data_IF_884808359948
#
_entry.id   IF_884808359948
#
_cell.length_a   1.000
_cell.length_b   1.000
_cell.length_c   1.000
_cell.angle_alpha   90.00
_cell.angle_beta   90.00
_cell.angle_gamma   90.00
#
_symmetry.space_group_name_H-M   'P 1'
#
loop_
_entity.id
_entity.type
_entity.pdbx_description
1 polymer ?
#
# COMPACT_ATOMS: atom_id res chain seq x y z
N UNK A 1 10.96 -7.30 -15.73
CA UNK A 1 11.51 -7.81 -14.23
C UNK A 1 10.25 -7.99 -13.46
N UNK A 2 9.42 -8.64 -12.99
CA UNK A 2 8.09 -8.45 -12.40
C UNK A 2 8.41 -8.77 -10.98
N UNK A 3 8.51 -7.94 -10.20
CA UNK A 3 8.46 -7.63 -8.65
C UNK A 3 7.52 -8.93 -8.02
N UNK A 4 7.91 -9.60 -7.30
CA UNK A 4 7.16 -10.29 -6.40
C UNK A 4 6.31 -10.44 -4.96
N UNK A 5 5.02 -9.61 -5.24
CA UNK A 5 4.14 -9.05 -3.81
C UNK A 5 4.27 -10.65 -2.62
N UNK A 6 4.50 -10.16 -1.88
CA UNK A 6 4.33 -11.20 -0.26
C UNK A 6 2.98 -11.77 -0.27
N UNK A 7 1.83 -12.08 -1.19
CA UNK A 7 0.78 -12.14 -0.72
C UNK A 7 -0.23 -12.75 0.71
N UNK A 8 0.47 -13.90 1.35
CA UNK A 8 0.75 -14.44 2.89
C UNK A 8 0.66 -13.25 3.80
N UNK A 9 1.47 -12.26 3.45
CA UNK A 9 1.47 -11.23 4.33
C UNK A 9 -0.01 -10.63 4.37
N UNK A 10 -0.29 -10.10 2.85
CA UNK A 10 -1.73 -9.73 2.43
C UNK A 10 -2.73 -10.26 2.94
N UNK A 11 -3.06 -11.66 3.08
CA UNK A 11 -4.09 -12.77 3.59
C UNK A 11 -3.65 -12.73 5.13
N UNK A 12 -3.02 -12.42 5.75
CA UNK A 12 -3.17 -12.20 7.07
C UNK A 12 -3.76 -10.74 7.93
N UNK A 13 -3.77 -10.08 6.88
CA UNK A 13 -4.25 -8.55 7.10
C UNK A 13 -5.50 -8.82 7.84
N UNK A 14 -5.85 -7.79 8.84
CA UNK A 14 -7.69 -7.53 9.20
C UNK A 14 -8.16 -6.99 8.38
N UNK A 15 -9.61 -7.09 8.39
CA UNK A 15 -10.69 -6.45 7.61
C UNK A 15 -10.55 -4.71 7.38
N UNK A 16 -9.91 -3.73 8.41
CA UNK A 16 -10.13 -2.57 7.99
C UNK A 16 -8.48 -2.41 7.45
N UNK A 17 -7.39 -3.28 7.67
CA UNK A 17 -6.35 -3.28 6.90
C UNK A 17 -6.37 -3.18 5.28
N UNK A 18 -7.08 -4.85 5.29
CA UNK A 18 -7.39 -5.14 3.86
C UNK A 18 -8.07 -3.94 3.26
N UNK A 19 -9.06 -3.45 3.57
CA UNK A 19 -9.84 -2.36 2.61
C UNK A 19 -8.81 -1.03 2.88
N UNK A 20 -8.22 -0.51 3.52
CA UNK A 20 -7.15 0.41 3.38
C UNK A 20 -6.07 0.01 2.65
N UNK A 21 -5.24 -1.05 2.49
CA UNK A 21 -4.36 -1.97 1.54
C UNK A 21 -5.50 -1.52 0.20
N UNK A 22 -6.26 -1.88 -0.69
CA UNK A 22 -7.20 -1.77 -1.64
C UNK A 22 -7.22 -0.22 -2.21
N UNK A 23 -7.50 0.85 -1.04
CA UNK A 23 -7.73 2.35 -1.43
C UNK A 23 -6.46 2.64 -1.43
N UNK A 24 -5.26 2.08 -0.89
CA UNK A 24 -4.00 2.83 -1.35
C UNK A 24 -3.44 2.45 -2.58
N UNK A 25 -3.79 0.93 -3.06
CA UNK A 25 -3.48 0.53 -4.27
C UNK A 25 -4.53 1.87 -5.64
N UNK A 26 -5.36 1.79 -4.90
CA UNK A 26 -6.37 2.35 -6.30
C UNK A 26 -5.94 3.38 -6.14
N UNK A 27 -5.63 4.68 -5.07
CA UNK A 27 -5.16 5.86 -5.23
C UNK A 27 -3.70 6.27 -6.00
N UNK A 28 -2.86 5.02 -5.35
CA UNK A 28 -1.28 4.83 -5.85
C UNK A 28 -1.12 4.29 -7.25
N UNK A 29 -2.45 4.11 -8.19
CA UNK A 29 -2.20 3.93 -9.67
C UNK A 29 -2.35 5.25 -10.17
N UNK A 30 -3.25 5.98 -9.37
CA UNK A 30 -3.37 7.16 -10.48
C UNK A 30 -2.19 8.13 -10.11
N UNK A 31 -1.31 7.82 -8.81
CA UNK A 31 -0.65 9.05 -8.16
C UNK A 31 0.29 8.90 -8.41
N UNK A 32 1.47 9.33 -8.51
CA UNK A 32 2.89 8.74 -8.32
C UNK A 32 3.45 9.08 -6.97
N UNK A 33 2.93 9.55 -6.08
CA UNK A 33 3.61 9.56 -4.69
C UNK A 33 2.38 9.83 -3.99
N UNK A 34 2.45 8.77 -2.80
CA UNK A 34 1.50 8.48 -1.61
C UNK A 34 2.51 8.70 -0.33
N UNK A 35 1.50 9.66 0.56
CA UNK A 35 1.93 10.00 1.96
C UNK A 35 0.62 9.70 2.93
N UNK A 36 1.53 9.96 4.09
CA UNK A 36 0.29 9.93 5.34
C UNK A 36 -0.82 10.83 5.16
N UNK A 37 -0.12 12.04 4.74
CA UNK A 37 -1.20 13.43 4.62
C UNK A 37 -2.40 13.19 3.84
N UNK A 38 -2.11 12.31 2.44
CA UNK A 38 -2.64 12.31 1.33
C UNK A 38 -3.69 11.23 1.95
N UNK A 39 -3.20 10.26 2.86
CA UNK A 39 -4.12 9.27 2.79
C UNK A 39 -5.15 9.91 4.14
N UNK A 40 -4.80 10.64 5.17
CA UNK A 40 -6.03 10.17 6.12
C UNK A 40 -7.20 11.05 5.50
N UNK A 41 -7.53 11.85 4.83
CA UNK A 41 -8.73 12.59 4.09
C UNK A 41 -8.98 11.45 3.45
N UNK A 42 -8.79 10.32 2.69
CA UNK A 42 -8.91 9.76 2.03
C UNK A 42 -9.42 8.36 2.64
N UNK A 43 -8.83 7.32 3.04
CA UNK A 43 -9.07 6.55 3.89
C UNK A 43 -10.15 7.02 5.43
N UNK A 44 -10.26 8.21 5.78
CA UNK A 44 -11.08 8.53 7.22
C UNK A 44 -10.18 7.69 8.31
N UNK A 45 -9.23 6.91 8.47
CA UNK A 45 -8.23 5.91 9.31
C UNK A 45 -7.37 7.14 9.90
N UNK A 46 -6.33 7.08 11.06
CA UNK A 46 -5.80 7.85 12.07
C UNK A 46 -4.64 7.39 11.21
N UNK A 47 -3.20 8.52 11.93
CA UNK A 47 -2.15 8.72 10.84
C UNK A 47 -1.49 7.25 11.45
N UNK A 48 -1.12 6.75 12.97
CA UNK A 48 -1.04 5.43 13.14
C UNK A 48 -1.36 4.22 12.46
N UNK A 49 -2.41 4.56 12.18
CA UNK A 49 -2.97 2.61 11.36
C UNK A 49 -2.57 3.08 10.17
N UNK A 50 -2.58 4.43 9.63
CA UNK A 50 -1.82 4.26 8.18
C UNK A 50 -0.72 4.11 7.63
N UNK A 51 0.10 4.63 9.05
CA UNK A 51 1.17 3.81 9.20
C UNK A 51 1.99 2.70 9.21
N UNK A 52 0.86 1.66 10.14
CA UNK A 52 1.26 0.77 10.20
C UNK A 52 0.85 -0.34 8.86
N UNK A 53 -0.25 0.37 8.23
CA UNK A 53 -1.05 -0.61 6.71
C UNK A 53 0.65 -0.17 5.68
N UNK A 54 1.00 1.22 5.75
CA UNK A 54 2.27 1.50 4.57
C UNK A 54 3.04 0.81 4.91
N UNK A 55 3.21 0.36 6.47
CA UNK A 55 5.20 -0.67 6.90
C UNK A 55 4.23 -2.14 6.13
N UNK A 56 3.65 -2.58 6.14
CA UNK A 56 2.85 -3.85 6.12
C UNK A 56 3.06 -3.73 4.05
N UNK A 57 2.69 -2.54 4.00
CA UNK A 57 2.33 -3.01 2.21
C UNK A 57 3.87 -2.93 1.30
N UNK A 58 5.12 -2.46 2.32
CA UNK A 58 6.50 -1.83 2.67
C UNK A 58 7.11 -3.60 2.48
N UNK A 59 6.72 -4.10 3.62
CA UNK A 59 7.10 -5.38 3.64
C UNK A 59 6.54 -6.69 2.42
N UNK A 60 5.48 -6.64 2.15
CA UNK A 60 4.83 -7.05 1.06
C UNK A 60 5.61 -6.42 0.22
N UNK A 61 6.40 -6.20 -0.23
CA UNK A 61 6.75 -5.01 -1.89
C UNK A 61 5.64 -4.35 -2.80
N UNK A 62 4.08 -4.42 -2.08
CA UNK A 62 3.15 -3.40 -2.97
C UNK A 62 3.89 -2.19 -3.03
N UNK A 63 4.55 -1.27 -2.14
CA UNK A 63 5.54 -0.46 -1.75
C UNK A 63 6.36 -0.50 -2.02
N UNK A 64 7.24 0.99 -2.45
CA UNK A 64 8.79 1.13 -2.34
C UNK A 64 8.41 2.59 -1.53
N UNK A 65 9.70 2.60 -0.92
CA UNK A 65 10.00 4.21 -0.64
C UNK A 65 11.27 4.35 -0.75
N UNK A 66 11.07 5.16 -2.18
CA UNK A 66 12.51 6.01 -2.44
C UNK A 66 13.19 6.88 -2.25
N UNK A 67 12.40 7.21 -1.64
CA UNK A 67 13.69 8.34 -0.66
C UNK A 67 14.08 7.98 0.72
N UNK A 68 13.95 7.00 1.15
CA UNK A 68 14.32 6.46 2.38
C UNK A 68 13.32 7.04 3.75
N UNK A 69 13.63 6.46 5.23
CA UNK A 69 12.91 6.05 5.91
C UNK A 69 12.56 7.62 6.49
N UNK A 70 13.13 8.74 6.06
CA UNK A 70 12.60 10.13 6.40
C UNK A 70 11.86 10.67 5.69
N UNK A 71 11.25 10.52 4.50
CA UNK A 71 10.51 11.30 3.68
C UNK A 71 9.01 11.05 4.29
N UNK A 72 8.66 9.95 4.35
CA UNK A 72 7.42 8.97 4.75
C UNK A 72 6.50 9.18 3.46
N UNK A 73 7.54 8.98 1.87
CA UNK A 73 7.12 9.08 0.58
C UNK A 73 7.12 7.90 0.26
N UNK A 74 6.40 7.04 -0.41
CA UNK A 74 5.86 5.84 -0.45
C UNK A 74 5.62 5.89 -2.32
N UNK A 75 5.65 4.96 -3.05
CA UNK A 75 4.91 4.56 -4.20
C UNK A 75 4.69 3.17 -4.29
N UNK A 76 3.58 2.97 -5.09
CA UNK A 76 3.45 1.64 -5.77
C UNK A 76 4.45 1.34 -6.78
N UNK A 77 5.03 -0.02 -6.11
CA UNK A 77 5.91 -1.09 -6.79
C UNK A 77 5.66 -0.75 -8.42
N UNK A 78 6.53 -1.56 -9.24
CA UNK A 78 5.97 -2.42 -10.61
C UNK A 78 5.03 -3.35 -10.43
N UNK A 79 3.91 -3.54 -9.80
CA UNK A 79 3.15 -4.29 -10.30
C UNK A 79 1.99 -4.44 -10.96
N UNK A 80 2.24 -5.93 -11.60
CA UNK A 80 1.21 -6.11 -12.86
C UNK A 80 -0.26 -5.71 -12.73
N UNK A 81 -1.35 -5.84 -13.77
CA UNK A 81 -2.08 -5.72 -13.81
C UNK A 81 -3.18 -7.19 -13.05
N UNK A 82 -2.47 -8.31 -12.75
CA UNK A 82 -2.34 -9.22 -12.03
C UNK A 82 -2.60 -9.19 -10.86
N UNK A 83 -1.73 -8.88 -10.19
CA UNK A 83 -0.91 -8.57 -8.39
C UNK A 83 -1.89 -7.70 -8.11
N UNK A 84 -2.39 -6.71 -8.81
CA UNK A 84 -3.45 -5.09 -8.76
C UNK A 84 -4.52 -6.27 -8.02
N UNK A 85 -4.99 -7.04 -9.68
CA UNK A 85 -6.38 -7.40 -9.22
C UNK A 85 -6.24 -8.98 -8.36
N UNK A 86 -5.26 -9.39 -7.64
CA UNK A 86 -5.19 -9.78 -6.47
C UNK A 86 -5.01 -9.01 -5.08
N UNK A 87 -4.89 -8.13 -5.02
CA UNK A 87 -5.06 -7.29 -4.08
C UNK A 87 -6.54 -6.72 -3.67
N UNK A 88 -6.93 -6.48 -5.18
CA UNK A 88 -8.42 -5.97 -5.02
C UNK A 88 -9.66 -7.12 -4.66
N UNK A 89 -8.67 -8.17 -4.54
CA UNK A 89 -9.52 -9.47 -4.17
C UNK A 89 -9.10 -9.53 -2.50
N UNK A 90 -8.75 -9.13 -1.95
CA UNK A 90 -8.54 -9.39 -0.31
C UNK A 90 -9.83 -9.47 0.48
#
# INVERSE_FOLDING_TARGET
MSVKINTRLLKSLTGDEKDSVKRIVDYGQNNYSITVDNLVPILGRSEAHIRNVLRLMLHSNVLINPLGAEGGYYRLNALDDSQIREIQKL
#
